data_IF_004973350196
#
_entry.id   IF_004973350196
#
_cell.length_a   1.000
_cell.length_b   1.000
_cell.length_c   1.000
_cell.angle_alpha   90.00
_cell.angle_beta   90.00
_cell.angle_gamma   90.00
#
_symmetry.space_group_name_H-M   'P 1'
#
loop_
_entity.id
_entity.type
_entity.pdbx_description
1 polymer ?
#
# COMPACT_ATOMS: atom_id res chain seq x y z
N UNK A 1 0.64 -50.90 -57.33
CA UNK A 1 0.46 -50.46 -56.42
C UNK A 1 0.47 -51.14 -55.12
N UNK A 2 1.38 -50.62 -54.32
CA UNK A 2 1.79 -51.75 -52.85
C UNK A 2 0.48 -51.51 -52.11
N UNK A 3 -0.40 -51.97 -51.54
CA UNK A 3 -1.52 -51.32 -50.31
C UNK A 3 -0.47 -51.84 -49.05
N UNK A 4 -0.46 -50.41 -48.56
CA UNK A 4 0.18 -50.23 -46.88
C UNK A 4 -1.03 -50.67 -46.04
N UNK A 5 -1.35 -51.21 -45.43
CA UNK A 5 -2.15 -51.77 -44.27
C UNK A 5 -1.59 -51.31 -43.15
N UNK A 6 -2.07 -50.31 -42.24
CA UNK A 6 -1.73 -49.64 -41.24
C UNK A 6 -2.75 -50.33 -40.24
N UNK A 7 -2.28 -51.26 -39.10
CA UNK A 7 -2.87 -51.41 -38.39
C UNK A 7 -2.82 -50.56 -37.26
N UNK A 8 -4.26 -49.90 -36.49
CA UNK A 8 -3.61 -49.09 -35.58
C UNK A 8 -4.06 -50.29 -34.05
N UNK A 9 -3.25 -50.24 -33.26
CA UNK A 9 -3.36 -50.76 -32.09
C UNK A 9 -4.86 -50.55 -30.97
N UNK A 10 -5.63 -51.41 -31.21
CA UNK A 10 -7.14 -51.39 -30.19
C UNK A 10 -6.73 -51.65 -29.50
N UNK A 11 -6.86 -50.85 -28.39
CA UNK A 11 -6.63 -50.06 -26.35
C UNK A 11 -6.93 -49.39 -25.90
N UNK A 12 -8.23 -49.66 -26.20
CA UNK A 12 -8.85 -47.87 -25.59
C UNK A 12 -9.27 -48.68 -24.34
N UNK A 13 -8.16 -48.71 -23.45
CA UNK A 13 -8.70 -49.34 -21.82
C UNK A 13 -9.21 -48.37 -21.64
N UNK A 14 -10.75 -48.27 -20.87
CA UNK A 14 -11.38 -47.31 -20.18
C UNK A 14 -11.25 -46.91 -18.91
N UNK A 15 -11.31 -46.20 -18.17
CA UNK A 15 -11.39 -45.67 -16.76
C UNK A 15 -12.23 -46.25 -15.86
N UNK A 16 -12.07 -47.20 -15.31
CA UNK A 16 -12.48 -47.72 -13.82
C UNK A 16 -13.26 -46.72 -13.13
N UNK A 17 -14.81 -47.51 -12.67
CA UNK A 17 -15.32 -46.82 -12.22
C UNK A 17 -15.17 -46.52 -10.58
N UNK A 18 -13.96 -47.93 -10.01
CA UNK A 18 -13.14 -47.68 -9.22
C UNK A 18 -11.66 -46.54 -8.86
N UNK A 19 -10.91 -47.04 -10.39
CA UNK A 19 -9.93 -45.60 -10.28
C UNK A 19 -10.55 -44.31 -10.14
N UNK A 20 -11.71 -43.89 -10.32
CA UNK A 20 -12.17 -42.56 -10.43
C UNK A 20 -12.61 -41.79 -8.54
N UNK A 21 -13.31 -43.35 -8.34
CA UNK A 21 -13.69 -42.95 -7.05
C UNK A 21 -12.39 -42.87 -5.98
N UNK A 22 -11.51 -43.52 -5.91
CA UNK A 22 -10.16 -43.42 -5.43
C UNK A 22 -9.60 -42.18 -5.70
N UNK A 23 -9.42 -41.72 -6.90
CA UNK A 23 -8.70 -40.57 -7.43
C UNK A 23 -9.50 -39.48 -6.59
N UNK A 24 -10.72 -39.16 -6.17
CA UNK A 24 -11.25 -37.91 -6.04
C UNK A 24 -11.99 -38.21 -4.12
N UNK A 25 -11.58 -39.38 -3.87
CA UNK A 25 -10.84 -39.54 -2.42
C UNK A 25 -9.62 -38.75 -2.10
N UNK A 26 -8.77 -39.55 -2.53
CA UNK A 26 -7.20 -38.59 -2.83
C UNK A 26 -7.00 -37.21 -2.53
N UNK A 27 -7.99 -36.83 -3.89
CA UNK A 27 -8.22 -35.33 -3.95
C UNK A 27 -8.67 -34.77 -2.48
N UNK A 28 -9.64 -35.18 -2.43
CA UNK A 28 -10.38 -34.57 -1.04
C UNK A 28 -9.23 -34.46 0.12
N UNK A 29 -8.55 -35.90 0.32
CA UNK A 29 -7.47 -35.79 1.63
C UNK A 29 -6.53 -34.62 1.81
N UNK A 30 -5.74 -34.59 0.01
CA UNK A 30 -4.52 -33.95 0.05
C UNK A 30 -5.09 -32.68 -0.07
N UNK A 31 -6.64 -32.04 -0.47
CA UNK A 31 -7.15 -30.78 -0.55
C UNK A 31 -6.84 -29.97 1.11
N UNK A 32 -7.50 -30.34 1.87
CA UNK A 32 -7.53 -30.40 3.46
C UNK A 32 -6.13 -30.25 4.01
N UNK A 33 -5.23 -31.08 3.58
CA UNK A 33 -3.61 -31.18 4.02
C UNK A 33 -3.03 -29.71 3.55
N UNK A 34 -3.51 -29.45 2.13
CA UNK A 34 -2.73 -28.38 1.49
C UNK A 34 -2.98 -27.15 2.39
N UNK A 35 -4.70 -26.98 2.52
CA UNK A 35 -5.22 -25.51 3.06
C UNK A 35 -5.18 -25.75 4.62
N UNK A 36 -4.83 -26.87 5.52
CA UNK A 36 -4.22 -26.52 6.82
C UNK A 36 -2.80 -25.94 7.07
N UNK A 37 -1.82 -26.32 5.97
CA UNK A 37 -0.45 -25.72 5.70
C UNK A 37 -0.36 -24.22 5.54
N UNK A 38 -1.42 -23.52 4.57
CA UNK A 38 -1.16 -21.63 4.12
C UNK A 38 -2.35 -21.12 5.29
N UNK A 39 -1.83 -19.86 5.26
CA UNK A 39 -2.84 -19.40 5.59
C UNK A 39 -3.00 -18.23 4.95
N UNK A 40 -4.81 -18.33 4.13
CA UNK A 40 -5.21 -17.67 3.04
C UNK A 40 -5.05 -16.39 3.37
N UNK A 41 -5.28 -15.89 4.65
CA UNK A 41 -5.47 -14.69 5.06
C UNK A 41 -3.92 -13.57 5.20
N UNK A 42 -2.77 -14.43 5.76
CA UNK A 42 -1.84 -13.74 5.83
C UNK A 42 -1.30 -13.52 3.67
N UNK A 43 -1.15 -14.58 3.04
CA UNK A 43 -1.14 -14.59 2.07
C UNK A 43 -2.15 -13.38 0.99
N UNK A 44 -2.94 -13.42 1.65
CA UNK A 44 -3.71 -12.36 0.85
C UNK A 44 -3.08 -10.77 1.56
N UNK A 45 -2.74 -10.50 2.95
CA UNK A 45 -1.95 -9.17 3.31
C UNK A 45 -0.93 -8.83 2.65
N UNK A 46 -0.26 -9.99 1.97
CA UNK A 46 1.24 -10.18 1.70
C UNK A 46 1.35 -9.57 0.31
N UNK A 47 0.04 -9.83 -0.69
CA UNK A 47 -0.25 -9.41 -1.86
C UNK A 47 -0.54 -7.59 -1.31
N UNK A 48 -1.20 -7.19 -0.96
CA UNK A 48 -1.51 -6.48 -0.66
C UNK A 48 -0.45 -5.52 0.21
N UNK A 49 0.35 -5.75 0.93
CA UNK A 49 1.31 -5.22 1.30
C UNK A 49 2.23 -4.98 -0.16
N UNK A 50 2.52 -6.12 -0.85
CA UNK A 50 3.05 -5.71 -2.07
C UNK A 50 2.56 -4.83 -3.12
N UNK A 51 1.54 -4.55 -3.43
CA UNK A 51 0.90 -3.56 -3.83
C UNK A 51 0.69 -2.31 -3.26
N UNK A 52 0.67 -2.34 -1.95
CA UNK A 52 0.99 -0.78 -1.31
C UNK A 52 2.21 -0.50 -1.41
N UNK A 53 3.06 -0.98 -1.45
CA UNK A 53 4.62 -0.95 -1.54
C UNK A 53 4.95 -0.36 -3.10
N UNK A 54 4.54 -0.94 -4.26
CA UNK A 54 4.77 -0.53 -5.41
C UNK A 54 4.35 1.02 -5.83
N UNK A 55 2.83 1.01 -4.99
CA UNK A 55 2.36 2.35 -4.93
C UNK A 55 2.75 3.27 -4.41
N UNK A 56 3.61 3.43 -3.50
CA UNK A 56 4.81 3.75 -2.58
C UNK A 56 5.57 4.60 -3.51
N UNK A 57 6.38 3.50 -3.73
CA UNK A 57 7.52 3.87 -5.11
C UNK A 57 6.84 4.58 -6.19
N UNK A 58 5.86 4.08 -6.11
CA UNK A 58 5.36 4.77 -7.81
C UNK A 58 5.05 6.59 -7.48
N UNK A 59 3.99 6.75 -6.31
CA UNK A 59 4.20 7.74 -5.79
C UNK A 59 5.14 9.12 -5.36
N UNK A 60 6.86 8.67 -5.01
CA UNK A 60 7.36 8.46 -4.62
C UNK A 60 8.07 9.52 -5.98
N UNK A 61 8.16 8.50 -6.87
CA UNK A 61 8.68 8.75 -8.36
C UNK A 61 7.94 9.79 -9.32
N UNK A 62 6.62 9.70 -8.58
CA UNK A 62 5.88 11.19 -9.45
C UNK A 62 6.06 12.23 -8.41
N UNK A 63 6.69 12.54 -6.88
CA UNK A 63 7.01 13.55 -6.58
C UNK A 63 8.43 14.19 -7.23
N UNK A 64 9.52 12.95 -7.74
CA UNK A 64 10.49 13.31 -8.36
C UNK A 64 10.19 14.06 -9.96
N UNK A 65 9.62 13.65 -10.43
CA UNK A 65 9.23 13.99 -11.81
C UNK A 65 8.31 15.61 -11.78
N UNK A 66 7.61 15.32 -10.89
CA UNK A 66 6.61 16.86 -10.74
C UNK A 66 7.87 17.76 -10.39
N UNK A 67 8.71 17.63 -9.24
CA UNK A 67 9.44 18.68 -9.09
C UNK A 67 10.86 18.83 -10.06
N UNK A 68 11.25 17.55 -10.79
CA UNK A 68 11.75 17.96 -12.24
C UNK A 68 10.82 19.08 -13.16
N UNK A 69 9.92 19.00 -13.32
CA UNK A 69 8.73 20.01 -14.35
C UNK A 69 8.71 21.24 -13.18
N UNK A 70 8.40 21.45 -12.15
CA UNK A 70 7.86 22.33 -11.84
C UNK A 70 8.78 22.79 -10.92
N UNK A 71 10.10 22.53 -10.10
CA UNK A 71 11.02 22.90 -9.73
C UNK A 71 10.48 23.28 -7.82
N UNK A 72 9.37 22.39 -7.83
CA UNK A 72 8.90 22.70 -6.50
C UNK A 72 7.66 21.10 -6.30
N UNK A 73 7.72 20.69 -5.14
CA UNK A 73 6.68 19.52 -4.57
C UNK A 73 5.18 19.86 -4.87
N UNK A 74 4.36 19.25 -4.53
CA UNK A 74 2.71 19.54 -4.54
C UNK A 74 2.55 19.80 -3.17
N UNK A 75 3.12 19.66 -2.03
CA UNK A 75 3.00 20.45 -0.25
C UNK A 75 3.10 22.28 -1.01
N UNK A 76 4.30 22.49 -1.54
CA UNK A 76 4.78 23.74 -1.35
C UNK A 76 3.55 24.29 -2.22
N UNK A 77 3.66 23.93 -3.48
CA UNK A 77 2.45 24.77 -4.66
C UNK A 77 0.57 24.93 -3.75
N UNK A 78 0.30 23.70 -2.82
CA UNK A 78 -0.73 23.67 -2.19
C UNK A 78 -1.24 24.03 -0.64
N UNK A 79 0.22 24.25 -0.04
CA UNK A 79 0.01 24.35 1.20
C UNK A 79 -0.06 25.73 1.46
N UNK A 80 -1.27 26.23 2.00
CA UNK A 80 -1.39 28.08 2.06
C UNK A 80 -0.16 28.35 3.27
N UNK A 81 0.77 27.71 3.46
CA UNK A 81 1.80 28.35 4.24
C UNK A 81 3.40 28.53 3.27
N UNK A 82 3.99 28.80 4.23
CA UNK A 82 5.54 29.68 3.21
C UNK A 82 6.58 28.52 3.45
N UNK A 83 5.54 27.51 2.98
CA UNK A 83 7.47 25.88 2.75
C UNK A 83 7.50 26.58 1.81
N UNK A 84 8.66 25.91 1.41
CA UNK A 84 9.96 25.51 0.71
C UNK A 84 10.17 24.88 0.41
N UNK A 85 11.00 24.20 -0.95
CA UNK A 85 11.00 22.74 -1.08
C UNK A 85 12.42 21.80 -0.46
N UNK A 86 13.13 22.56 0.80
CA UNK A 86 14.07 22.64 1.78
C UNK A 86 13.34 22.11 3.21
N UNK A 87 12.34 22.72 3.16
CA UNK A 87 11.00 22.42 4.65
C UNK A 87 10.68 21.45 4.88
N UNK A 88 10.63 20.62 5.48
CA UNK A 88 10.31 18.91 6.62
C UNK A 88 8.44 19.30 5.97
N UNK A 89 8.30 18.35 5.16
CA UNK A 89 6.77 18.21 4.70
C UNK A 89 6.06 16.71 5.42
N UNK A 90 5.29 16.54 6.44
CA UNK A 90 4.76 15.45 6.91
C UNK A 90 2.91 15.26 6.48
N UNK A 91 2.76 14.36 5.63
CA UNK A 91 1.36 14.33 5.21
C UNK A 91 0.76 12.81 5.30
N UNK A 92 -0.57 12.68 5.09
CA UNK A 92 -0.98 11.61 4.69
C UNK A 92 -1.62 11.68 3.36
N UNK A 93 -2.42 10.67 2.66
CA UNK A 93 -3.17 10.55 1.46
C UNK A 93 -4.29 11.47 1.21
N UNK A 94 -5.07 11.85 2.47
CA UNK A 94 -6.14 12.65 2.64
C UNK A 94 -6.45 13.91 2.41
N UNK A 95 -4.93 14.79 2.72
CA UNK A 95 -4.13 16.21 2.66
C UNK A 95 -4.07 16.48 1.02
N UNK A 96 -4.58 17.70 0.26
CA UNK A 96 -4.40 18.25 -0.57
C UNK A 96 -2.83 18.61 -1.26
N UNK A 97 -2.07 18.71 -0.03
CA UNK A 97 -0.89 18.74 -0.20
C UNK A 97 -0.20 17.68 -0.54
N UNK A 98 -0.24 16.37 -0.46
CA UNK A 98 0.00 15.16 -1.29
C UNK A 98 -0.26 15.02 -2.46
N UNK A 99 -0.95 15.63 -3.35
CA UNK A 99 -1.20 15.70 -4.05
C UNK A 99 -2.06 14.77 -5.39
N UNK A 100 -2.53 13.87 -4.53
CA UNK A 100 -3.49 12.41 -4.74
C UNK A 100 -5.23 13.25 -5.02
N UNK A 101 -5.25 14.21 -4.38
CA UNK A 101 -6.58 15.20 -4.32
C UNK A 101 -7.08 16.15 -4.67
N UNK A 102 -7.67 17.10 -4.94
CA UNK A 102 -8.20 18.56 -4.66
C UNK A 102 -9.29 18.72 -3.77
N UNK A 103 -9.68 19.94 -3.36
CA UNK A 103 -10.59 20.68 -2.53
C UNK A 103 -10.87 21.67 -3.45
N UNK A 104 -12.28 21.89 -3.78
CA UNK A 104 -12.82 23.07 -4.29
C UNK A 104 -13.10 24.15 -3.03
N UNK A 105 -12.79 23.58 -1.94
CA UNK A 105 -13.13 24.96 -0.89
C UNK A 105 -11.30 25.74 -0.57
N UNK A 106 -11.95 26.97 -0.64
CA UNK A 106 -10.77 27.68 -0.70
C UNK A 106 -10.03 27.75 1.00
N UNK A 107 -8.87 27.56 0.99
CA UNK A 107 -8.07 27.00 2.22
C UNK A 107 -8.25 26.01 2.73
N UNK A 108 -8.32 24.56 2.14
CA UNK A 108 -9.07 23.21 2.77
C UNK A 108 -7.37 23.21 2.94
N UNK A 109 -7.29 21.99 3.96
CA UNK A 109 -6.01 21.41 4.29
C UNK A 109 -6.43 19.96 3.92
N UNK A 110 -7.47 19.26 4.05
CA UNK A 110 -8.22 18.01 3.11
C UNK A 110 -9.04 18.09 2.16
N UNK A 111 -8.61 16.89 1.89
CA UNK A 111 -9.52 16.76 0.33
C UNK A 111 -10.73 16.32 0.88
N UNK A 112 -12.51 16.88 0.30
CA UNK A 112 -13.42 16.54 0.58
C UNK A 112 -14.10 15.38 -0.31
N UNK A 113 -13.91 15.31 -1.58
CA UNK A 113 -13.53 14.34 -2.68
C UNK A 113 -12.55 14.06 -3.51
N UNK A 114 -12.08 12.74 -3.80
CA UNK A 114 -11.28 12.36 -4.90
C UNK A 114 -11.91 11.96 -6.15
N UNK A 115 -11.68 13.01 -7.20
CA UNK A 115 -12.38 12.38 -8.71
C UNK A 115 -11.52 12.94 -9.90
N UNK A 116 -11.63 12.06 -10.99
CA UNK A 116 -10.57 11.85 -11.60
C UNK A 116 -10.76 13.43 -12.94
N UNK A 117 -12.34 13.37 -12.75
CA UNK A 117 -13.18 14.73 -13.48
C UNK A 117 -13.28 16.13 -12.53
N UNK A 118 -13.42 16.18 -11.55
CA UNK A 118 -14.00 17.10 -10.86
C UNK A 118 -12.49 17.90 -9.60
N UNK A 119 -12.00 16.90 -8.75
CA UNK A 119 -11.32 16.93 -7.69
C UNK A 119 -9.85 16.23 -8.01
N UNK A 120 -9.50 16.53 -9.22
CA UNK A 120 -7.70 15.46 -9.36
C UNK A 120 -6.56 16.63 -8.42
N UNK A 121 -5.50 15.95 -7.66
CA UNK A 121 -4.51 16.37 -7.37
C UNK A 121 -3.69 16.62 -8.39
N UNK A 122 -2.47 16.83 -8.06
CA UNK A 122 -1.29 18.22 -8.91
C UNK A 122 -0.80 16.91 -9.65
N UNK A 123 -0.90 15.66 -8.78
CA UNK A 123 0.05 14.82 -9.29
C UNK A 123 -0.68 13.93 -10.83
N UNK A 124 -1.86 14.11 -10.50
CA UNK A 124 -2.72 13.38 -11.83
C UNK A 124 -3.10 14.55 -12.61
N UNK A 125 -3.12 16.13 -11.47
CA UNK A 125 -3.36 16.78 -13.34
C UNK A 125 -2.59 17.13 -14.35
N UNK A 126 -1.17 17.03 -13.25
CA UNK A 126 -0.01 16.97 -14.32
C UNK A 126 0.64 15.69 -14.68
N UNK A 127 -0.53 14.24 -15.25
CA UNK A 127 0.14 13.18 -15.34
C UNK A 127 1.31 12.66 -15.01
N UNK A 128 1.75 12.90 -13.50
CA UNK A 128 2.58 12.46 -13.05
C UNK A 128 2.35 11.39 -12.46
N UNK A 129 1.09 10.83 -11.81
CA UNK A 129 0.54 9.75 -11.87
C UNK A 129 -1.10 9.69 -12.30
N UNK A 130 -1.24 8.12 -12.66
CA UNK A 130 -2.02 7.40 -12.84
C UNK A 130 -3.70 7.66 -11.94
N UNK A 131 -4.31 7.99 -12.88
CA UNK A 131 -6.12 8.18 -12.07
C UNK A 131 -6.26 7.03 -11.31
N UNK A 132 -6.06 5.62 -11.74
CA UNK A 132 -5.95 4.45 -11.21
C UNK A 132 -5.87 4.25 -9.60
N UNK A 133 -4.85 5.42 -9.35
CA UNK A 133 -4.62 5.92 -8.06
C UNK A 133 -5.54 6.52 -6.89
N UNK A 134 -6.72 6.73 -7.40
CA UNK A 134 -8.00 7.35 -6.81
C UNK A 134 -8.91 6.05 -6.58
N UNK A 135 -8.85 4.82 -7.18
CA UNK A 135 -9.69 3.51 -7.08
C UNK A 135 -9.05 2.82 -5.62
N UNK A 136 -8.24 3.11 -5.20
CA UNK A 136 -7.50 2.64 -4.28
C UNK A 136 -7.88 3.16 -2.63
N UNK A 137 -7.27 2.21 -1.55
CA UNK A 137 -8.33 2.04 -0.56
C UNK A 137 -7.67 3.87 0.33
N UNK A 138 -6.56 4.14 0.03
CA UNK A 138 -6.00 5.31 1.00
C UNK A 138 -6.68 6.39 -0.09
N UNK A 139 -7.56 6.49 -0.74
CA UNK A 139 -7.86 7.52 -1.79
C UNK A 139 -9.56 7.13 -2.04
N UNK A 140 -10.08 6.42 -1.82
CA UNK A 140 -11.63 6.20 -1.05
C UNK A 140 -12.09 6.61 -0.13
N UNK A 141 -12.86 8.08 -0.51
CA UNK A 141 -14.40 8.61 0.49
C UNK A 141 -14.66 7.88 0.48
N UNK A 142 -15.59 7.67 1.78
CA UNK A 142 -16.86 7.65 1.88
C UNK A 142 -17.80 8.19 2.03
N UNK A 143 -18.10 8.79 0.49
CA UNK A 143 -19.05 10.19 0.17
C UNK A 143 -19.19 10.81 0.73
N UNK A 144 -18.01 11.67 1.72
CA UNK A 144 -18.30 12.60 2.65
C UNK A 144 -16.47 12.56 3.39
N UNK A 145 -16.42 14.53 3.04
CA UNK A 145 -15.07 14.69 3.59
C UNK A 145 -15.02 14.26 5.30
N UNK A 146 -16.24 14.29 6.48
CA UNK A 146 -16.10 13.66 7.90
C UNK A 146 -15.59 11.99 7.90
N UNK A 147 -15.66 11.44 6.87
CA UNK A 147 -15.15 9.90 6.75
C UNK A 147 -14.12 10.25 6.08
N UNK A 148 -12.78 10.19 6.45
CA UNK A 148 -11.12 9.94 5.87
C UNK A 148 -11.11 8.80 5.65
N UNK A 149 -10.26 8.04 4.62
CA UNK A 149 -9.94 6.90 4.48
C UNK A 149 -9.65 6.10 6.14
N UNK A 150 -9.90 4.53 6.22
CA UNK A 150 -9.11 4.24 7.67
C UNK A 150 -7.47 4.32 7.88
N UNK A 151 -6.93 5.08 8.67
CA UNK A 151 -5.59 5.47 8.95
C UNK A 151 -4.71 4.39 8.86
N UNK A 152 -5.19 3.06 8.63
CA UNK A 152 -4.65 1.78 8.18
C UNK A 152 -4.53 1.18 6.62
N UNK A 153 -5.73 2.06 6.16
CA UNK A 153 -5.24 2.09 4.78
C UNK A 153 -4.64 3.62 4.00
N UNK A 154 -4.08 4.31 4.63
CA UNK A 154 -3.54 5.49 4.13
C UNK A 154 -2.12 5.56 3.91
N UNK A 155 -1.61 6.08 2.97
CA UNK A 155 -0.19 5.90 2.66
C UNK A 155 0.31 7.44 3.55
N UNK A 156 1.46 7.57 3.68
CA UNK A 156 2.07 8.90 4.53
C UNK A 156 3.31 9.22 3.80
N UNK A 157 3.07 10.31 3.45
CA UNK A 157 4.48 11.39 3.41
C UNK A 157 5.59 11.64 4.20
N UNK A 158 6.74 11.57 4.19
CA UNK A 158 7.64 12.33 5.14
C UNK A 158 8.40 12.82 4.21
N UNK A 159 8.67 14.18 4.25
CA UNK A 159 10.14 14.56 3.81
C UNK A 159 10.98 15.46 4.90
N UNK A 160 12.33 14.55 5.11
CA UNK A 160 13.59 15.24 6.47
C UNK A 160 13.66 16.70 5.82
N UNK A 161 13.90 17.45 6.52
CA UNK A 161 14.46 19.01 6.71
C UNK A 161 15.93 18.59 5.73
N UNK A 162 16.29 19.93 5.56
CA UNK A 162 18.00 20.09 4.75
C UNK A 162 18.72 19.89 5.79
N UNK A 163 18.55 19.79 7.18
CA UNK A 163 19.30 19.53 8.29
C UNK A 163 19.41 17.81 8.92
N UNK A 164 18.74 17.22 8.03
CA UNK A 164 18.34 15.56 8.18
C UNK A 164 18.19 14.84 6.88
N UNK A 165 19.28 15.49 5.98
CA UNK A 165 19.70 14.89 4.44
C UNK A 165 18.45 14.96 3.28
N UNK A 166 17.28 15.69 3.50
CA UNK A 166 16.70 16.22 2.76
C UNK A 166 15.68 15.08 1.78
N UNK A 167 15.70 13.60 2.60
CA UNK A 167 14.96 12.40 2.21
C UNK A 167 13.71 12.66 1.76
N UNK A 168 12.55 12.42 0.83
CA UNK A 168 12.06 11.86 0.66
C UNK A 168 11.08 10.17 0.81
N UNK A 169 10.41 9.78 1.93
CA UNK A 169 9.73 8.41 2.21
C UNK A 169 8.04 8.51 1.81
N UNK A 170 7.70 7.60 1.27
CA UNK A 170 6.67 7.20 1.10
C UNK A 170 6.30 5.87 2.38
N UNK A 171 5.50 5.89 3.13
CA UNK A 171 4.78 5.69 4.16
C UNK A 171 3.98 4.97 4.39
N UNK A 172 3.39 3.51 4.66
CA UNK A 172 2.13 2.45 4.77
C UNK A 172 2.48 1.52 5.85
N UNK A 173 1.25 1.49 6.79
CA UNK A 173 1.25 0.58 7.69
C UNK A 173 0.75 -1.28 7.16
N UNK A 174 2.08 -1.69 7.13
CA UNK A 174 1.70 -3.05 6.82
C UNK A 174 0.82 -4.52 7.32
N UNK A 175 0.54 -5.37 6.33
CA UNK A 175 -0.65 -5.96 7.18
C UNK A 175 -0.63 -7.28 7.49
N UNK A 176 0.87 -7.16 6.56
CA UNK A 176 1.21 -8.91 6.68
C UNK A 176 2.59 -8.85 7.91
N UNK A 177 1.92 -10.42 8.82
CA UNK A 177 3.12 -10.34 9.75
C UNK A 177 4.53 -10.87 9.09
N UNK A 178 4.49 -11.48 8.07
CA UNK A 178 5.94 -10.96 8.00
C UNK A 178 6.64 -10.01 7.35
N UNK A 179 5.80 -9.00 7.27
CA UNK A 179 6.42 -7.84 6.90
C UNK A 179 6.43 -6.96 8.53
N UNK A 180 6.29 -7.72 9.31
CA UNK A 180 6.27 -6.60 11.10
C UNK A 180 7.52 -7.39 11.82
N UNK A 181 8.74 -8.13 11.00
CA UNK A 181 9.45 -8.47 11.84
C UNK A 181 10.49 -7.48 12.05
N UNK A 182 11.17 -7.89 13.66
CA UNK A 182 11.78 -6.35 13.83
C UNK A 182 13.28 -6.32 12.79
N UNK A 183 13.43 -7.38 11.50
CA UNK A 183 14.20 -6.78 10.45
C UNK A 183 13.79 -6.57 9.56
N UNK A 184 12.11 -5.89 9.69
CA UNK A 184 11.66 -5.29 8.55
C UNK A 184 11.72 -3.50 8.33
N UNK A 185 12.70 -3.30 9.13
CA UNK A 185 13.45 -1.43 9.15
C UNK A 185 12.17 -0.68 8.98
N UNK A 186 11.12 -1.03 10.11
CA UNK A 186 10.16 -0.51 10.65
C UNK A 186 10.69 0.85 10.79
N UNK A 187 9.52 2.02 10.68
CA UNK A 187 9.75 3.18 11.55
C UNK A 187 8.85 3.84 12.40
N UNK A 188 8.99 4.51 12.77
CA UNK A 188 7.73 5.20 14.25
C UNK A 188 7.40 6.10 13.56
N UNK A 189 5.82 6.67 13.05
CA UNK A 189 5.24 8.10 12.70
C UNK A 189 4.75 8.11 13.96
N UNK A 190 5.13 9.10 14.68
CA UNK A 190 3.83 10.12 15.70
C UNK A 190 2.57 10.28 15.09
N UNK A 191 1.22 9.92 14.68
CA UNK A 191 0.35 10.49 14.20
C UNK A 191 -0.32 11.65 15.16
N UNK A 192 -1.20 12.75 15.09
CA UNK A 192 -1.84 13.60 15.57
C UNK A 192 -3.21 13.01 15.62
N UNK A 193 -4.10 13.94 15.90
CA UNK A 193 -5.80 13.42 15.97
C UNK A 193 -5.98 13.24 14.68
N UNK A 194 -5.52 13.88 13.65
CA UNK A 194 -6.11 13.70 11.98
C UNK A 194 -5.41 12.70 10.99
N UNK A 195 -4.64 12.00 12.03
CA UNK A 195 -3.35 11.18 11.39
C UNK A 195 -2.81 11.69 10.60
N UNK A 196 -2.34 13.05 10.96
CA UNK A 196 -0.54 13.30 10.30
C UNK A 196 0.14 12.86 10.85
N UNK A 197 1.37 12.91 10.03
CA UNK A 197 2.37 12.55 11.26
C UNK A 197 3.09 13.75 11.20
N UNK A 198 3.80 13.49 12.67
CA UNK A 198 3.93 14.83 13.60
C UNK A 198 5.44 14.55 13.69
N UNK A 199 6.47 13.00 13.68
CA UNK A 199 7.70 12.66 14.33
C UNK A 199 7.86 11.54 12.98
N UNK A 200 9.31 11.46 12.63
CA UNK A 200 10.03 10.00 11.47
C UNK A 200 10.68 9.31 12.48
N UNK A 201 10.64 8.49 12.48
CA UNK A 201 12.44 8.01 13.42
C UNK A 201 12.65 6.43 13.27
N UNK A 202 13.14 6.13 13.33
CA UNK A 202 13.63 4.45 13.36
C UNK A 202 12.30 3.66 14.86
N UNK A 203 12.25 2.25 14.34
CA UNK A 203 11.87 1.19 15.51
C UNK A 203 12.15 1.09 16.23
N UNK A 204 12.22 1.08 17.57
CA UNK A 204 13.53 1.01 18.32
C UNK A 204 13.24 -0.76 18.63
N UNK A 205 13.85 -1.74 17.76
CA UNK A 205 13.88 -3.07 18.19
C UNK A 205 13.91 -3.71 19.19
N UNK A 206 14.65 -2.72 20.34
CA UNK A 206 14.53 -3.36 22.24
C UNK A 206 13.52 -2.85 22.57
N UNK A 207 12.20 -2.19 21.89
CA UNK A 207 11.53 -1.66 23.00
C UNK A 207 10.57 -3.27 22.95
N UNK A 208 10.26 -3.95 24.15
CA UNK A 208 9.30 -4.96 23.89
C UNK A 208 7.89 -4.49 23.76
N UNK A 209 7.40 -3.18 24.16
CA UNK A 209 6.15 -2.95 23.83
C UNK A 209 6.02 -2.41 22.25
N UNK A 210 6.85 -2.11 21.23
CA UNK A 210 7.08 -2.23 19.97
C UNK A 210 6.89 -3.66 19.60
N UNK A 211 7.53 -5.06 20.32
CA UNK A 211 7.89 -5.96 19.42
C UNK A 211 7.79 -6.72 20.39
N UNK A 212 6.94 -7.88 20.19
CA UNK A 212 7.02 -9.63 20.97
C UNK A 212 6.50 -10.55 20.23
N UNK A 213 7.18 -11.65 20.27
CA UNK A 213 7.65 -12.78 19.85
C UNK A 213 8.38 -12.66 18.17
N UNK A 214 9.16 -11.51 18.31
CA UNK A 214 9.62 -10.98 16.75
C UNK A 214 8.99 -10.38 16.44
N UNK A 215 7.68 -9.83 16.52
CA UNK A 215 6.70 -9.12 15.38
C UNK A 215 6.28 -8.04 16.31
N UNK A 216 5.95 -7.28 15.31
CA UNK A 216 5.31 -6.05 15.98
C UNK A 216 4.06 -6.06 16.47
N UNK A 217 3.86 -4.74 17.83
CA UNK A 217 2.41 -4.94 18.53
C UNK A 217 1.91 -4.16 18.36
N UNK A 218 0.66 -4.02 17.39
CA UNK A 218 0.13 -2.79 17.34
C UNK A 218 -1.47 -3.49 17.12
N UNK A 219 -2.27 -2.45 17.92
CA UNK A 219 -4.22 -2.77 17.92
C UNK A 219 -4.62 -2.90 16.73
N UNK A 220 -4.13 -1.89 15.66
CA UNK A 220 -4.88 -1.12 14.84
C UNK A 220 -6.08 0.10 14.91
N UNK A 221 -6.33 0.09 16.60
CA UNK A 221 -7.29 1.14 17.34
C UNK A 221 -6.99 2.39 16.89
N UNK A 222 -5.55 2.82 16.66
CA UNK A 222 -5.13 4.15 16.79
C UNK A 222 -3.56 4.15 15.63
N UNK A 223 -3.41 5.04 15.01
CA UNK A 223 -2.21 5.31 14.31
C UNK A 223 -0.89 5.87 15.20
N UNK A 224 -1.58 6.35 16.24
CA UNK A 224 -0.56 6.96 17.19
C UNK A 224 0.78 5.69 17.50
N UNK A 225 0.64 4.10 17.41
CA UNK A 225 1.06 3.04 17.98
C UNK A 225 1.52 2.53 17.16
N UNK A 226 0.73 3.03 15.78
CA UNK A 226 1.35 1.45 14.43
C UNK A 226 2.67 1.93 14.49
N UNK A 227 3.22 1.14 13.31
CA UNK A 227 4.64 0.94 12.78
C UNK A 227 4.49 0.87 11.03
N UNK A 228 5.45 2.01 10.64
CA UNK A 228 5.24 1.94 9.34
C UNK A 228 6.49 1.81 8.66
N UNK A 229 6.25 0.89 7.15
CA UNK A 229 7.38 1.08 6.14
C UNK A 229 7.22 1.57 5.51
N UNK A 230 8.57 2.01 4.97
CA UNK A 230 8.77 3.56 4.19
C UNK A 230 9.65 2.62 2.86
N UNK A 231 8.93 3.35 2.22
CA UNK A 231 10.18 3.32 0.55
C UNK A 231 10.93 4.71 0.26
N UNK A 232 12.04 4.58 0.45
CA UNK A 232 13.19 5.49 0.38
C UNK A 232 13.00 6.29 -1.19
#
# INVERSE_FOLDING_TARGET
MKNINVAMPTGRQGFTLVELLIVIALIAILSVAVLATINPIEQSNKAKDATVQNDAAEVLNAYERYYAAQASYPWVDLSGAALTVDSAAFMNSSQIGFGLCASNVVGATYSSSCSPRNSQGLLLSTTELKDSFLEKNYTKFPTNVANPPAFTDMIYTVKDPVANGNSIHVCFIPKAKANRTVNSKLKLLALDVNNVPTTYGDADVSDATQFSNGYAVWTFTTGATSMFKCVP
#
